data_IF_646393998064
#
_entry.id   IF_646393998064
#
_cell.length_a   1.000
_cell.length_b   1.000
_cell.length_c   1.000
_cell.angle_alpha   90.00
_cell.angle_beta   90.00
_cell.angle_gamma   90.00
#
_symmetry.space_group_name_H-M   'P 1'
#
loop_
_entity.id
_entity.type
_entity.pdbx_description
1 polymer ?
#
# COMPACT_ATOMS: atom_id res chain seq x y z
N UNK A 1 25.74 33.40 -29.70
CA UNK A 1 25.50 32.31 -29.99
C UNK A 1 25.78 31.97 -28.19
N UNK A 2 24.50 32.12 -27.44
CA UNK A 2 24.91 31.73 -26.18
C UNK A 2 24.01 30.44 -25.73
N UNK A 3 25.43 29.48 -25.44
CA UNK A 3 25.11 28.22 -24.55
C UNK A 3 24.61 28.16 -22.92
N UNK A 4 23.20 27.66 -23.09
CA UNK A 4 22.58 27.74 -22.22
C UNK A 4 22.87 26.43 -21.26
N UNK A 5 23.00 26.54 -20.44
CA UNK A 5 23.18 25.71 -19.07
C UNK A 5 22.43 24.93 -19.00
N UNK A 6 22.16 23.96 -18.74
CA UNK A 6 21.05 23.32 -18.12
C UNK A 6 21.85 22.26 -16.68
N UNK A 7 21.29 23.47 -15.84
CA UNK A 7 21.20 22.75 -14.85
C UNK A 7 20.40 21.67 -14.27
N UNK A 8 21.52 20.73 -13.88
CA UNK A 8 20.86 19.58 -13.47
C UNK A 8 20.72 19.87 -12.57
N UNK A 9 19.67 19.29 -12.20
CA UNK A 9 18.61 19.61 -10.42
C UNK A 9 19.43 17.82 -9.61
N UNK A 10 19.68 18.32 -8.40
CA UNK A 10 20.82 17.25 -7.89
C UNK A 10 19.45 15.76 -7.68
N UNK A 11 19.64 14.83 -8.52
CA UNK A 11 18.86 13.53 -8.31
C UNK A 11 18.74 12.97 -6.61
N UNK A 12 17.53 13.23 -6.03
CA UNK A 12 17.17 12.67 -4.64
C UNK A 12 17.04 11.61 -4.99
N UNK A 13 18.35 10.60 -4.61
CA UNK A 13 18.76 9.58 -4.26
C UNK A 13 17.65 8.51 -3.27
N UNK A 14 16.34 8.52 -3.25
CA UNK A 14 15.97 7.56 -1.75
C UNK A 14 16.79 6.48 -1.41
N UNK A 15 17.54 6.81 -0.76
CA UNK A 15 18.39 5.03 -0.62
C UNK A 15 17.02 4.43 0.63
N UNK A 16 16.78 3.06 0.66
CA UNK A 16 15.72 2.43 1.16
C UNK A 16 16.55 2.05 2.65
N UNK A 17 16.60 2.79 3.30
CA UNK A 17 17.49 2.59 4.78
C UNK A 17 16.78 1.74 5.65
N UNK A 18 16.75 0.51 5.85
CA UNK A 18 16.14 -0.83 6.00
C UNK A 18 15.61 0.02 7.56
N UNK A 19 14.10 -0.24 7.72
CA UNK A 19 13.67 -0.47 8.99
C UNK A 19 14.26 -0.89 10.12
N UNK A 20 14.59 -0.13 10.74
CA UNK A 20 14.92 -0.90 12.60
C UNK A 20 13.42 -2.23 12.22
N UNK A 21 14.33 -3.02 12.52
CA UNK A 21 13.88 -4.46 13.01
C UNK A 21 12.86 -4.71 14.45
N UNK A 22 12.59 -3.88 14.29
CA UNK A 22 11.60 -3.59 15.70
C UNK A 22 10.48 -3.17 15.78
N UNK A 23 9.24 -4.12 15.75
CA UNK A 23 7.56 -3.67 15.98
C UNK A 23 6.95 -3.59 14.34
N UNK A 24 6.81 -4.83 13.64
CA UNK A 24 5.62 -5.33 13.20
C UNK A 24 5.02 -6.03 13.87
N UNK A 25 4.04 -5.51 14.38
CA UNK A 25 3.51 -6.12 15.48
C UNK A 25 4.18 -6.99 16.79
N UNK A 26 3.80 -6.65 17.68
CA UNK A 26 4.76 -7.47 18.97
C UNK A 26 4.24 -8.48 18.91
N UNK A 27 4.15 -9.55 18.03
CA UNK A 27 3.95 -11.16 18.40
C UNK A 27 5.86 -11.49 18.80
N UNK A 28 5.43 -11.70 20.00
CA UNK A 28 6.51 -12.56 20.75
C UNK A 28 6.46 -13.87 20.17
N UNK A 29 7.75 -13.88 19.54
CA UNK A 29 8.27 -15.04 18.63
C UNK A 29 8.10 -16.40 19.90
N UNK A 30 7.10 -17.22 19.88
CA UNK A 30 7.33 -18.31 20.49
C UNK A 30 6.71 -19.03 19.41
N UNK A 31 8.08 -19.73 19.27
CA UNK A 31 7.99 -21.22 17.93
C UNK A 31 7.07 -21.69 17.86
N UNK A 32 6.40 -21.21 16.68
CA UNK A 32 5.33 -21.77 15.36
C UNK A 32 5.75 -22.94 14.60
N UNK A 33 5.38 -24.27 14.55
CA UNK A 33 5.98 -25.04 13.65
C UNK A 33 6.23 -24.56 11.99
N UNK A 34 6.94 -24.68 11.19
CA UNK A 34 7.35 -24.27 10.09
C UNK A 34 6.34 -25.38 9.35
N UNK A 35 4.94 -24.97 8.90
CA UNK A 35 4.39 -25.63 7.58
C UNK A 35 3.43 -25.08 7.62
N UNK A 36 2.61 -24.17 7.43
CA UNK A 36 1.23 -23.63 6.77
C UNK A 36 1.57 -22.37 5.68
N UNK A 37 0.98 -23.26 3.96
CA UNK A 37 1.47 -22.25 3.00
C UNK A 37 0.45 -20.99 2.92
N UNK A 38 1.39 -19.85 2.78
CA UNK A 38 0.55 -18.36 2.95
C UNK A 38 -0.63 -18.67 2.01
N UNK A 39 -1.67 -18.05 2.87
CA UNK A 39 -3.10 -18.00 2.55
C UNK A 39 -3.14 -16.91 1.57
N UNK A 40 -2.89 -17.09 0.29
CA UNK A 40 -3.68 -16.37 -0.40
C UNK A 40 -5.36 -17.33 -1.17
N UNK A 41 -5.91 -16.85 -0.70
CA UNK A 41 -6.96 -17.62 -0.82
C UNK A 41 -8.05 -17.36 -2.07
N UNK A 42 -7.75 -18.31 -2.93
CA UNK A 42 -8.95 -18.47 -3.84
C UNK A 42 -10.09 -18.13 -3.25
N UNK A 43 -11.25 -17.25 -3.43
CA UNK A 43 -12.52 -17.16 -3.31
C UNK A 43 -13.10 -17.89 -4.21
N UNK A 44 -13.66 -19.14 -4.29
CA UNK A 44 -14.55 -20.19 -4.73
C UNK A 44 -16.07 -19.39 -4.40
N UNK A 45 -17.33 -19.28 -5.30
CA UNK A 45 -18.36 -18.86 -4.55
C UNK A 45 -19.05 -19.86 -3.59
N UNK A 46 -18.74 -21.02 -3.25
CA UNK A 46 -19.10 -21.80 -2.59
C UNK A 46 -18.48 -21.71 -0.90
N UNK A 47 -17.33 -20.81 -0.67
CA UNK A 47 -16.93 -20.73 0.69
C UNK A 47 -17.10 -19.73 1.71
N UNK A 48 -17.70 -18.29 0.97
CA UNK A 48 -18.66 -17.26 1.26
C UNK A 48 -20.12 -17.49 2.28
N UNK A 49 -20.48 -18.52 2.34
CA UNK A 49 -21.70 -18.85 3.46
C UNK A 49 -21.30 -18.32 5.07
N UNK A 50 -21.32 -16.89 5.09
CA UNK A 50 -20.64 -16.69 6.34
C UNK A 50 -20.41 -15.15 7.07
N UNK A 51 -19.92 -14.15 6.40
CA UNK A 51 -20.07 -13.50 6.75
C UNK A 51 -21.18 -12.10 6.77
N UNK A 52 -22.47 -12.21 7.30
CA UNK A 52 -23.32 -11.43 7.44
C UNK A 52 -22.62 -9.90 7.81
N UNK A 53 -22.63 -9.17 7.22
CA UNK A 53 -22.66 -7.83 8.08
C UNK A 53 -23.59 -7.12 8.72
N UNK A 54 -23.93 -8.00 9.02
CA UNK A 54 -25.06 -6.99 9.95
C UNK A 54 -24.77 -7.49 11.64
N UNK A 55 -23.73 -7.93 11.87
CA UNK A 55 -23.32 -8.34 13.47
C UNK A 55 -22.95 -6.89 14.20
N UNK A 56 -23.16 -6.29 14.86
CA UNK A 56 -22.73 -5.22 15.96
C UNK A 56 -21.83 -5.20 16.88
N UNK A 57 -20.67 -5.64 16.12
CA UNK A 57 -19.63 -5.64 15.93
C UNK A 57 -18.07 -4.89 15.72
N UNK A 58 -17.94 -3.70 16.00
CA UNK A 58 -17.37 -2.32 16.09
C UNK A 58 -16.28 -2.88 14.58
N UNK A 59 -16.52 -2.98 14.07
CA UNK A 59 -15.47 -2.96 12.76
C UNK A 59 -15.28 -1.91 12.09
N UNK A 60 -14.29 -1.05 12.42
CA UNK A 60 -14.44 -0.02 11.71
C UNK A 60 -13.81 -0.23 9.99
N UNK A 61 -14.95 -0.43 9.08
CA UNK A 61 -14.79 -0.13 7.58
C UNK A 61 -14.11 1.00 7.22
N UNK A 62 -12.93 1.39 7.18
CA UNK A 62 -12.24 2.76 6.44
C UNK A 62 -12.48 2.64 5.01
N UNK A 63 -14.20 3.10 4.90
CA UNK A 63 -14.45 3.93 3.56
C UNK A 63 -14.46 4.91 3.68
N UNK A 64 -13.53 5.95 3.13
CA UNK A 64 -13.28 6.86 3.10
C UNK A 64 -14.20 7.74 2.19
N UNK A 65 -15.59 8.60 3.04
CA UNK A 65 -16.42 8.84 2.34
C UNK A 65 -16.14 10.32 1.30
N UNK A 66 -14.89 10.68 1.65
CA UNK A 66 -14.24 11.58 0.75
C UNK A 66 -13.50 11.44 -0.39
N UNK A 67 -13.76 12.16 -1.81
CA UNK A 67 -12.76 11.73 -2.56
C UNK A 67 -11.60 12.07 -2.82
N UNK A 68 -11.04 12.69 -1.63
CA UNK A 68 -9.69 13.51 -0.94
C UNK A 68 -8.74 12.08 -0.84
N UNK A 69 -9.72 11.22 0.13
CA UNK A 69 -8.40 10.12 0.25
C UNK A 69 -7.99 8.63 -0.86
N UNK A 70 -8.75 8.77 -1.88
CA UNK A 70 -8.43 8.06 -2.68
C UNK A 70 -7.48 7.75 -3.27
N UNK A 71 -6.59 7.00 -3.11
CA UNK A 71 -5.09 6.52 -3.65
C UNK A 71 -5.68 6.28 -5.74
N UNK A 72 -4.91 7.09 -6.05
CA UNK A 72 -4.86 6.81 -7.51
C UNK A 72 -3.61 6.24 -8.25
N UNK A 73 -3.29 4.85 -8.59
CA UNK A 73 -2.14 4.65 -8.97
C UNK A 73 -1.63 5.07 -10.61
N UNK A 74 -3.25 5.78 -11.10
CA UNK A 74 -2.09 5.97 -12.34
C UNK A 74 -1.48 7.68 -12.42
N UNK A 75 -1.77 8.20 -11.35
CA UNK A 75 -0.78 9.12 -11.10
C UNK A 75 1.10 8.99 -11.12
N UNK A 76 1.43 7.90 -10.48
CA UNK A 76 2.27 7.08 -10.21
C UNK A 76 3.03 6.64 -11.21
N UNK A 77 2.21 6.19 -12.57
CA UNK A 77 2.56 5.39 -13.74
C UNK A 77 2.84 6.01 -14.81
N UNK A 78 3.72 5.59 -15.69
CA UNK A 78 3.70 6.01 -17.25
C UNK A 78 2.74 5.39 -17.93
N UNK A 79 1.82 6.45 -18.65
CA UNK A 79 1.02 5.74 -19.60
C UNK A 79 1.63 4.31 -20.88
N UNK A 80 1.13 3.50 -20.99
CA UNK A 80 0.71 2.40 -21.53
C UNK A 80 2.10 0.96 -20.94
N UNK A 81 2.27 1.16 -20.10
CA UNK A 81 3.31 0.36 -18.88
C UNK A 81 2.76 -0.11 -17.94
N UNK A 82 1.67 -0.69 -17.52
CA UNK A 82 0.86 -0.92 -16.63
C UNK A 82 1.10 -2.25 -17.02
N UNK A 83 1.47 -3.23 -17.67
CA UNK A 83 1.80 -4.86 -17.68
C UNK A 83 0.28 -5.49 -18.40
N UNK A 84 0.47 -7.09 -17.66
CA UNK A 84 -0.84 -7.73 -18.28
C UNK A 84 -1.88 -7.29 -16.97
N UNK A 85 -2.97 -8.05 -17.57
CA UNK A 85 -4.22 -8.10 -17.01
C UNK A 85 -4.12 -9.30 -15.74
N UNK A 86 -4.19 -8.96 -14.39
CA UNK A 86 -4.47 -9.57 -12.99
C UNK A 86 -5.52 -9.60 -12.78
N UNK A 87 -6.26 -10.89 -12.72
CA UNK A 87 -7.54 -11.61 -12.48
C UNK A 87 -7.59 -12.07 -11.59
N UNK A 88 -6.46 -12.93 -10.53
CA UNK A 88 -6.49 -13.18 -9.69
C UNK A 88 -5.02 -13.13 -8.91
N UNK A 89 -5.06 -13.19 -6.83
CA UNK A 89 -4.20 -12.73 -6.10
C UNK A 89 -3.16 -13.93 -6.51
N UNK A 90 -2.98 -15.05 -6.74
CA UNK A 90 -2.10 -15.83 -7.14
C UNK A 90 -0.53 -15.53 -8.08
N UNK A 91 -1.51 -14.80 -8.99
CA UNK A 91 -0.62 -14.10 -10.04
C UNK A 91 0.13 -12.75 -9.67
N UNK A 92 0.50 -12.44 -9.01
CA UNK A 92 1.02 -11.33 -7.95
C UNK A 92 1.79 -12.00 -6.94
N UNK A 93 1.48 -12.81 -6.30
CA UNK A 93 2.12 -13.60 -5.11
C UNK A 93 3.43 -13.40 -4.87
N UNK A 94 4.37 -13.85 -6.05
CA UNK A 94 5.60 -13.87 -5.82
C UNK A 94 6.34 -12.37 -6.20
N UNK A 95 5.54 -11.49 -6.96
CA UNK A 95 6.31 -10.06 -6.69
C UNK A 95 5.85 -9.66 -5.71
N UNK A 96 4.64 -9.61 -5.02
CA UNK A 96 4.62 -9.48 -3.16
C UNK A 96 5.25 -9.60 -2.78
N UNK A 97 5.60 -10.99 -2.48
CA UNK A 97 6.54 -11.54 -1.51
C UNK A 97 8.13 -11.06 -1.32
N UNK A 98 8.97 -10.86 -2.71
CA UNK A 98 10.08 -10.26 -3.19
C UNK A 98 9.92 -8.78 -3.14
N UNK A 99 8.90 -7.97 -3.30
CA UNK A 99 8.87 -6.74 -2.89
C UNK A 99 9.08 -6.13 -1.15
N UNK A 100 7.84 -7.38 -0.30
CA UNK A 100 8.01 -7.35 1.15
C UNK A 100 9.38 -7.70 1.59
N UNK A 101 9.96 -8.66 1.21
CA UNK A 101 11.46 -8.93 1.80
C UNK A 101 12.29 -8.33 1.57
N UNK A 102 12.68 -7.30 0.30
CA UNK A 102 13.49 -6.40 -0.01
C UNK A 102 13.11 -4.88 0.80
N UNK A 103 12.36 -4.56 1.19
CA UNK A 103 11.81 -3.76 1.98
C UNK A 103 12.20 -3.96 3.75
N UNK A 104 11.76 -5.56 3.76
CA UNK A 104 11.84 -5.82 5.34
C UNK A 104 12.62 -6.87 5.66
N UNK A 105 13.31 -7.29 4.95
CA UNK A 105 14.38 -8.37 4.87
C UNK A 105 13.91 -9.05 5.90
N UNK A 106 12.68 -9.92 5.86
CA UNK A 106 12.02 -10.56 6.93
C UNK A 106 10.53 -11.33 5.43
N UNK A 107 9.92 -12.80 6.15
CA UNK A 107 9.13 -13.24 5.00
C UNK A 107 7.52 -12.06 5.21
N UNK A 108 6.89 -12.76 4.13
CA UNK A 108 5.83 -12.07 4.17
C UNK A 108 4.82 -12.57 5.11
N UNK A 109 3.88 -11.05 6.25
CA UNK A 109 3.39 -11.80 7.58
C UNK A 109 1.93 -12.74 7.13
N UNK A 110 1.76 -13.49 8.03
CA UNK A 110 0.82 -14.82 7.58
C UNK A 110 -0.36 -14.61 8.51
N UNK A 111 -0.60 -13.10 9.05
CA UNK A 111 -1.71 -12.46 9.43
C UNK A 111 -2.10 -11.43 8.23
N UNK A 112 -1.91 -11.49 7.17
CA UNK A 112 -2.14 -10.60 6.22
C UNK A 112 -2.89 -11.57 5.06
N UNK A 113 -4.00 -11.41 5.04
CA UNK A 113 -4.83 -11.57 3.55
C UNK A 113 -4.97 -11.25 2.14
N UNK A 114 -4.68 -11.35 1.40
CA UNK A 114 -4.70 -10.92 -0.04
C UNK A 114 -5.83 -10.93 -1.40
N UNK A 115 -6.57 -10.21 -1.37
CA UNK A 115 -7.86 -11.12 -2.34
C UNK A 115 -7.81 -9.83 -3.58
N UNK A 116 -7.63 -10.53 -5.06
CA UNK A 116 -7.56 -9.86 -6.38
C UNK A 116 -9.43 -10.19 -6.59
N UNK A 117 -10.17 -9.40 -7.14
CA UNK A 117 -11.34 -9.40 -6.97
C UNK A 117 -12.08 -8.51 -8.40
N UNK A 118 -12.89 -9.42 -9.10
CA UNK A 118 -13.63 -8.76 -10.15
C UNK A 118 -14.80 -7.30 -9.72
N UNK A 119 -15.12 -6.65 -11.01
CA UNK A 119 -16.08 -5.60 -10.41
C UNK A 119 -17.04 -5.75 -9.94
N UNK A 120 -17.89 -6.99 -9.73
CA UNK A 120 -19.11 -7.59 -9.09
C UNK A 120 -18.88 -7.90 -8.11
N UNK A 121 -17.83 -8.74 -7.66
CA UNK A 121 -17.38 -8.79 -6.43
C UNK A 121 -16.85 -7.98 -5.29
N UNK A 122 -15.80 -6.76 -5.83
CA UNK A 122 -15.57 -5.97 -5.35
C UNK A 122 -16.18 -4.80 -4.79
N UNK A 123 -17.65 -4.52 -5.64
CA UNK A 123 -19.18 -3.91 -5.32
C UNK A 123 -19.49 -4.13 -4.37
N UNK A 124 -19.85 -5.41 -4.22
CA UNK A 124 -20.02 -5.94 -2.65
C UNK A 124 -19.58 -5.70 -1.38
N UNK A 125 -18.63 -5.13 -1.22
CA UNK A 125 -17.68 -4.79 0.06
C UNK A 125 -17.26 -3.72 -0.35
N UNK A 126 -17.17 -2.61 -1.62
CA UNK A 126 -16.56 -1.88 -1.58
C UNK A 126 -17.45 -0.91 -2.72
N UNK A 127 -18.41 -0.68 -2.14
CA UNK A 127 -19.80 -0.11 -3.38
C UNK A 127 -19.76 1.32 -3.97
N UNK A 128 -19.13 1.90 -3.44
CA UNK A 128 -18.22 3.71 -3.74
C UNK A 128 -17.68 3.09 -5.10
N UNK A 129 -18.19 3.56 -6.58
CA UNK A 129 -17.38 3.54 -7.96
C UNK A 129 -16.10 4.10 -7.66
N UNK A 130 -15.50 4.81 -7.23
CA UNK A 130 -13.87 5.19 -7.59
C UNK A 130 -13.53 4.73 -6.57
N UNK A 131 -13.40 3.37 -5.09
CA UNK A 131 -12.54 2.59 -4.67
C UNK A 131 -12.76 1.84 -5.74
N UNK A 132 -10.82 1.43 -5.33
CA UNK A 132 -10.26 0.19 -5.96
C UNK A 132 -9.51 -0.70 -5.31
N UNK A 133 -9.12 -0.50 -4.10
CA UNK A 133 -8.73 -1.10 -2.81
C UNK A 133 -9.21 -1.02 -1.50
N UNK A 134 -9.31 -1.65 -1.03
CA UNK A 134 -10.26 -1.73 0.93
C UNK A 134 -9.08 -2.40 1.68
N UNK A 135 -8.82 -1.75 2.44
CA UNK A 135 -8.03 -2.72 4.14
C UNK A 135 -9.00 -3.10 5.08
N UNK A 136 -9.15 -4.02 5.59
CA UNK A 136 -10.01 -4.57 6.90
C UNK A 136 -8.84 -4.38 8.09
N UNK A 137 -7.67 -3.70 8.99
CA UNK A 137 -7.68 -3.93 9.62
C UNK A 137 -7.78 -4.53 11.18
N UNK A 138 -7.17 -5.71 11.41
CA UNK A 138 -7.68 -6.07 12.39
C UNK A 138 -6.72 -6.68 13.42
N UNK A 139 -5.37 -6.29 12.86
CA UNK A 139 -4.43 -6.53 13.74
C UNK A 139 -4.02 -6.60 15.52
N UNK A 140 -4.63 -4.97 15.52
CA UNK A 140 -5.26 -4.99 17.00
C UNK A 140 -5.86 -6.12 18.12
N UNK A 141 -6.78 -7.21 17.33
CA UNK A 141 -7.67 -7.63 17.71
C UNK A 141 -6.78 -9.11 17.43
N UNK A 142 -5.59 -9.75 17.07
CA UNK A 142 -4.58 -10.82 16.85
C UNK A 142 -5.34 -11.53 15.72
N UNK A 143 -6.45 -10.63 14.85
CA UNK A 143 -7.34 -11.28 13.84
C UNK A 143 -6.41 -11.04 12.43
N UNK A 144 -6.44 -12.20 11.33
CA UNK A 144 -6.15 -11.78 9.99
C UNK A 144 -6.86 -10.69 9.53
N UNK A 145 -5.98 -9.64 9.18
CA UNK A 145 -6.13 -8.70 8.43
C UNK A 145 -6.26 -8.82 7.00
N UNK A 146 -7.16 -8.09 6.13
CA UNK A 146 -7.64 -8.38 4.81
C UNK A 146 -7.88 -7.34 3.79
N UNK A 147 -6.64 -7.64 2.40
CA UNK A 147 -7.06 -6.87 1.36
C UNK A 147 -7.68 -7.14 0.35
N UNK A 148 -8.38 -6.17 0.00
CA UNK A 148 -9.56 -6.57 -1.44
C UNK A 148 -8.76 -5.67 -2.45
N UNK A 149 -8.35 -5.69 -3.73
CA UNK A 149 -8.05 -4.96 -5.10
C UNK A 149 -8.85 -5.25 -5.72
N UNK A 150 -9.60 -4.68 -6.48
CA UNK A 150 -10.13 -4.69 -7.70
C UNK A 150 -9.21 -4.75 -9.17
N UNK A 151 -9.24 -5.85 -9.88
CA UNK A 151 -8.76 -6.44 -10.78
C UNK A 151 -8.38 -5.65 -11.85
N UNK A 152 -7.23 -5.82 -12.57
CA UNK A 152 -6.82 -4.25 -13.17
C UNK A 152 -5.42 -4.64 -13.82
N UNK A 153 -4.75 -4.31 -14.39
CA UNK A 153 -3.20 -4.37 -14.49
C UNK A 153 -2.55 -4.31 -13.74
N UNK A 154 -1.52 -4.97 -14.26
CA UNK A 154 -0.39 -5.52 -13.23
C UNK A 154 0.15 -4.57 -12.32
N UNK A 155 0.41 -3.59 -12.63
CA UNK A 155 1.11 -2.47 -12.24
C UNK A 155 -0.16 -1.65 -11.22
N UNK A 156 -1.21 -1.03 -11.88
CA UNK A 156 -2.02 -0.73 -11.05
C UNK A 156 -2.41 -1.49 -9.51
N UNK A 157 -2.53 -2.52 -9.78
CA UNK A 157 -3.05 -3.82 -8.86
C UNK A 157 -1.48 -3.52 -7.74
N UNK A 158 -0.33 -3.90 -8.02
CA UNK A 158 0.85 -3.45 -7.48
C UNK A 158 1.03 -2.47 -6.64
N UNK A 159 0.72 -1.20 -7.21
CA UNK A 159 0.85 -0.25 -6.55
C UNK A 159 -0.82 0.51 -5.46
N UNK A 160 -1.64 -0.33 -5.96
CA UNK A 160 -2.80 -0.02 -4.95
C UNK A 160 -2.99 -1.23 -3.72
N UNK A 161 -2.09 -2.26 -4.11
CA UNK A 161 -1.92 -3.54 -2.81
C UNK A 161 -1.01 -2.46 -2.00
N UNK A 162 -0.13 -1.73 -2.45
CA UNK A 162 1.33 -1.19 -1.87
C UNK A 162 0.69 0.21 -0.82
N UNK A 163 -0.49 1.00 -1.53
CA UNK A 163 -1.30 1.58 -0.46
C UNK A 163 -2.02 1.18 0.15
N UNK A 164 -2.55 -0.27 0.12
CA UNK A 164 -3.79 -1.16 1.23
C UNK A 164 -2.48 -1.54 2.45
N UNK A 165 -1.44 -2.06 2.43
CA UNK A 165 -0.17 -2.57 3.28
C UNK A 165 0.04 -1.75 3.99
N UNK A 166 0.21 -0.38 3.17
CA UNK A 166 0.15 0.55 4.41
C UNK A 166 -0.28 0.84 5.73
N UNK A 167 -2.22 0.83 5.29
CA UNK A 167 -2.66 0.69 6.22
C UNK A 167 -3.06 -0.44 7.25
N UNK A 168 -2.64 -1.64 7.18
CA UNK A 168 -2.79 -3.37 7.61
C UNK A 168 -1.30 -3.67 8.28
N UNK A 169 -0.37 -3.18 7.92
CA UNK A 169 1.29 -3.32 8.30
C UNK A 169 1.33 -2.54 9.77
N UNK A 170 0.52 -1.80 10.48
CA UNK A 170 0.89 -1.30 11.66
C UNK A 170 -0.91 -0.69 12.00
N UNK A 171 -1.00 -0.85 13.60
CA UNK A 171 -2.52 -0.45 13.90
C UNK A 171 -3.00 1.36 13.11
N UNK A 172 -4.07 0.84 12.71
CA UNK A 172 -4.82 2.09 12.56
C UNK A 172 -4.86 3.50 13.05
N UNK A 173 -4.54 4.19 12.84
CA UNK A 173 -4.36 6.13 13.17
C UNK A 173 -5.99 6.68 13.64
N UNK A 174 -5.94 7.40 14.81
CA UNK A 174 -7.10 7.97 14.43
C UNK A 174 -7.55 9.05 14.08
N UNK A 175 -6.50 9.68 13.64
CA UNK A 175 -6.57 10.88 12.59
C UNK A 175 -6.92 10.59 10.95
N UNK A 176 -7.94 10.77 10.16
CA UNK A 176 -7.99 10.07 8.87
C UNK A 176 -6.82 10.09 7.71
N UNK A 177 -6.62 11.83 8.20
CA UNK A 177 -5.46 12.34 7.53
C UNK A 177 -4.14 11.70 7.63
N UNK A 178 -3.75 11.42 9.16
CA UNK A 178 -2.53 10.79 9.57
C UNK A 178 -2.70 9.18 8.91
N UNK A 179 -3.77 8.52 9.21
CA UNK A 179 -3.74 7.16 8.57
C UNK A 179 -3.46 7.51 6.91
N UNK A 180 -3.67 8.03 5.99
CA UNK A 180 -3.77 8.03 4.62
C UNK A 180 -2.40 8.79 4.46
N UNK A 181 -1.76 9.89 5.21
CA UNK A 181 -0.45 9.85 5.24
C UNK A 181 0.74 9.33 5.76
N UNK A 182 0.23 8.23 6.59
CA UNK A 182 0.94 6.78 6.84
C UNK A 182 1.16 5.79 5.62
N UNK A 183 -0.14 5.94 5.05
CA UNK A 183 -0.14 5.04 3.81
C UNK A 183 0.43 5.22 2.67
N UNK A 184 0.02 6.49 2.27
CA UNK A 184 1.42 7.21 1.52
C UNK A 184 2.40 7.29 1.20
N UNK A 185 2.90 7.48 2.43
CA UNK A 185 4.82 7.59 2.71
C UNK A 185 5.08 5.61 2.59
N UNK A 186 4.02 4.93 2.92
CA UNK A 186 4.49 3.39 2.39
C UNK A 186 4.29 2.88 1.13
N UNK A 187 3.47 3.15 1.03
CA UNK A 187 3.25 3.21 -0.97
C UNK A 187 4.42 3.68 -1.57
N UNK A 188 4.96 5.33 -1.29
CA UNK A 188 6.13 5.82 -1.90
C UNK A 188 7.55 4.30 -2.01
N UNK A 189 7.52 3.99 -0.78
CA UNK A 189 8.32 3.07 0.04
C UNK A 189 8.27 1.72 -0.96
N UNK A 190 7.31 1.13 -0.84
CA UNK A 190 6.76 0.11 -1.72
C UNK A 190 6.83 0.28 -3.44
N UNK A 191 6.44 1.57 -3.97
CA UNK A 191 6.81 1.71 -5.26
C UNK A 191 8.54 2.11 -5.59
N UNK A 192 9.62 2.41 -4.74
CA UNK A 192 10.86 2.45 -4.67
C UNK A 192 11.50 1.48 -4.52
N UNK A 193 11.14 0.02 -3.71
CA UNK A 193 11.24 -1.77 -3.46
C UNK A 193 11.13 -2.15 -5.47
N UNK A 194 9.91 -1.77 -5.92
CA UNK A 194 9.29 -1.76 -6.94
C UNK A 194 10.43 -1.25 -8.29
N UNK A 195 10.94 -0.06 -8.26
CA UNK A 195 11.87 0.37 -9.32
C UNK A 195 12.94 -0.35 -8.94
N UNK A 196 13.64 -0.13 -7.84
CA UNK A 196 15.30 -0.74 -7.44
C UNK A 196 14.97 -2.02 -8.10
N UNK A 197 14.41 -2.62 -7.35
CA UNK A 197 14.65 -4.24 -7.98
C UNK A 197 14.10 -4.72 -9.08
N UNK A 198 13.30 -3.63 -9.92
CA UNK A 198 12.62 -3.96 -10.74
C UNK A 198 11.97 -5.39 -11.32
N UNK A 199 10.83 -5.39 -9.64
CA UNK A 199 10.16 -6.02 -9.47
C UNK A 199 9.15 -6.40 -10.57
N UNK A 200 8.58 -7.46 -10.73
CA UNK A 200 7.45 -7.49 -12.11
C UNK A 200 7.76 -7.22 -13.29
N UNK A 201 9.03 -6.19 -13.56
CA UNK A 201 9.39 -6.12 -14.56
C UNK A 201 9.28 -4.22 -15.08
N UNK A 202 8.33 -3.35 -13.39
CA UNK A 202 8.15 -2.62 -13.92
C UNK A 202 8.50 -1.78 -13.32
N UNK A 203 10.08 -1.62 -13.27
CA UNK A 203 10.70 -0.35 -12.84
C UNK A 203 10.67 0.95 -13.99
N UNK A 204 10.33 0.51 -14.90
CA UNK A 204 10.60 1.50 -16.31
C UNK A 204 8.65 2.22 -16.14
N UNK A 205 7.76 1.55 -15.46
CA UNK A 205 6.53 2.15 -15.34
C UNK A 205 6.23 2.89 -14.04
N UNK A 206 7.07 3.00 -13.17
CA UNK A 206 6.96 3.96 -11.72
C UNK A 206 7.45 4.93 -12.24
N UNK A 207 6.94 6.12 -11.62
CA UNK A 207 7.18 7.70 -11.77
C UNK A 207 7.50 8.24 -9.79
N UNK A 208 8.07 7.95 -9.24
CA UNK A 208 7.49 8.51 -7.79
C UNK A 208 8.17 9.98 -7.76
N UNK A 209 8.94 10.31 -8.91
CA UNK A 209 9.31 11.77 -8.41
C UNK A 209 8.58 12.71 -8.61
N UNK A 210 7.20 12.84 -10.06
CA UNK A 210 6.63 13.51 -10.24
C UNK A 210 5.33 12.73 -10.56
N UNK A 211 4.45 12.67 -9.50
CA UNK A 211 2.69 11.76 -9.39
C UNK A 211 1.90 12.81 -10.75
N UNK A 212 1.41 12.45 -11.74
CA UNK A 212 1.03 12.77 -13.05
C UNK A 212 -0.14 14.18 -12.05
N UNK A 213 -0.24 15.41 -12.52
CA UNK A 213 -0.96 16.66 -12.03
C UNK A 213 -2.27 16.69 -12.69
N UNK A 214 -3.09 15.71 -11.45
CA UNK A 214 -4.86 15.42 -11.90
C UNK A 214 -5.08 16.26 -11.17
N UNK A 215 -4.70 17.33 -10.26
CA UNK A 215 -5.82 18.50 -10.08
C UNK A 215 -6.03 17.97 -8.27
N UNK A 216 -6.55 16.47 -8.24
CA UNK A 216 -6.25 16.24 -6.89
C UNK A 216 -5.80 16.59 -5.44
N UNK A 217 -6.11 17.55 -5.21
CA UNK A 217 -5.38 17.94 -3.71
C UNK A 217 -5.70 16.78 -2.83
N UNK A 218 -4.43 15.93 -2.94
CA UNK A 218 -4.66 15.13 -1.20
C UNK A 218 -3.79 15.81 -0.62
N UNK A 219 -4.58 16.17 0.70
CA UNK A 219 -3.88 16.72 1.98
C UNK A 219 -2.89 15.26 2.72
N UNK A 220 -3.11 14.43 2.84
CA UNK A 220 -2.35 13.18 3.44
C UNK A 220 -0.84 13.35 1.98
N UNK A 221 -1.13 13.17 0.61
CA UNK A 221 -0.24 13.13 0.03
C UNK A 221 0.93 14.50 -0.37
N UNK A 222 0.10 15.37 -0.04
CA UNK A 222 1.05 16.77 0.17
C UNK A 222 1.66 17.05 1.44
N UNK A 223 1.22 16.29 2.67
CA UNK A 223 2.19 16.50 3.59
C UNK A 223 3.31 15.36 3.45
N UNK A 224 3.40 14.63 2.51
CA UNK A 224 4.75 13.45 2.53
C UNK A 224 5.40 14.20 1.83
N UNK A 225 4.49 14.43 1.10
CA UNK A 225 5.49 15.17 -0.31
C UNK A 225 6.72 16.61 0.90
N UNK A 226 5.55 17.45 1.51
CA UNK A 226 6.20 18.64 2.62
C UNK A 226 7.46 17.93 3.59
N UNK A 227 6.83 16.71 4.12
CA UNK A 227 8.19 16.13 4.90
C UNK A 227 9.40 15.78 3.73
N UNK A 228 9.36 14.84 2.85
CA UNK A 228 10.76 14.61 2.06
C UNK A 228 11.02 16.01 1.63
N UNK A 229 10.78 17.15 1.07
CA UNK A 229 11.21 18.14 0.75
C UNK A 229 11.78 18.87 2.12
N UNK A 230 11.71 18.75 3.62
CA UNK A 230 12.37 18.75 4.58
C UNK A 230 13.58 17.84 4.90
N UNK A 231 13.80 17.04 3.84
CA UNK A 231 14.58 16.08 3.71
C UNK A 231 14.83 14.99 4.50
N UNK A 232 13.55 14.74 4.96
CA UNK A 232 13.04 13.53 6.13
C UNK A 232 13.35 12.24 4.83
N UNK A 233 13.39 10.87 5.37
CA UNK A 233 13.40 9.49 4.77
C UNK A 233 12.22 9.25 4.59
N UNK A 234 11.38 8.15 3.27
CA UNK A 234 10.47 7.77 3.67
C UNK A 234 10.23 6.77 4.57
N UNK A 235 11.05 5.88 4.85
CA UNK A 235 10.93 4.69 6.31
C UNK A 235 10.71 5.53 7.45
N UNK A 236 11.61 6.48 7.52
CA UNK A 236 11.39 7.87 8.68
C UNK A 236 9.88 7.88 8.84
N UNK A 237 9.91 8.48 8.18
CA UNK A 237 8.23 9.07 8.19
C UNK A 237 7.20 8.08 8.30
N UNK A 238 7.59 7.39 7.73
CA UNK A 238 6.11 5.92 8.00
C UNK A 238 6.03 5.41 9.54
N UNK A 239 7.60 5.56 9.87
CA UNK A 239 7.49 5.45 11.17
C UNK A 239 7.13 6.42 12.21
N UNK A 240 7.71 7.70 11.64
CA UNK A 240 7.29 8.70 12.57
C UNK A 240 5.29 9.47 12.79
N UNK A 241 4.74 8.65 11.59
CA UNK A 241 3.26 8.88 11.66
C UNK A 241 3.27 7.55 12.40
N UNK A 242 3.31 6.39 12.49
CA UNK A 242 3.36 5.53 13.21
C UNK A 242 3.29 5.83 14.79
N UNK A 243 4.44 6.25 15.22
CA UNK A 243 4.49 6.86 16.57
C UNK A 243 3.99 7.91 16.46
N UNK A 244 2.82 8.66 16.16
CA UNK A 244 2.75 9.74 16.48
C UNK A 244 3.38 11.24 16.59
N UNK A 245 4.44 10.92 15.94
CA UNK A 245 5.15 12.14 16.44
C UNK A 245 5.35 13.52 15.32
N UNK A 246 5.04 12.73 14.04
CA UNK A 246 4.20 13.82 13.50
C UNK A 246 2.89 13.44 13.00
N UNK A 247 2.08 14.88 12.94
CA UNK A 247 0.87 14.54 12.11
C UNK A 247 0.70 15.69 10.99
N UNK A 248 -0.52 15.32 10.36
CA UNK A 248 -0.94 16.09 9.11
C UNK A 248 -1.82 17.39 9.65
N UNK A 249 -2.32 17.29 10.72
CA UNK A 249 -2.91 18.45 11.63
C UNK A 249 -1.96 19.57 12.15
N UNK A 250 -0.52 19.00 12.38
CA UNK A 250 0.36 19.95 13.21
C UNK A 250 0.35 19.39 14.73
#
# INVERSE_FOLDING_TARGET
>A
MAHAEYEQQPKIAYSIQSFPSAQIYGASMTSFPLSSPMAFHYSSEAERKGYNVNSSGGYSIFTPSHTEYHFQPSEFLKPGKEGKFIGQAEEIKEYVVDAFEKIFHTPFPQNICISVCNETEFRKIAPHPGTIGLSINRGKDGLISEIFVLNDSLARVMLTLGHELGHVLTNTLANPHDEEAKAYAFSLVWMNAIKEHNIAGLSDAIVTERPAENGLHNVAFGFVEKMLKKGMELSQLYMELVHRTVSVAG
#
